data_IF_543894752911
#
_entry.id   IF_543894752911
#
_cell.length_a   1.000
_cell.length_b   1.000
_cell.length_c   1.000
_cell.angle_alpha   90.00
_cell.angle_beta   90.00
_cell.angle_gamma   90.00
#
_symmetry.space_group_name_H-M   'P 1'
#
loop_
_entity.id
_entity.type
_entity.pdbx_description
1 polymer ?
#
# COMPACT_ATOMS: atom_id res chain seq x y z
N UNK A 1 -4.57 26.01 -11.09
CA UNK A 1 -4.12 25.14 -11.15
C UNK A 1 -2.81 25.68 -12.85
N UNK A 2 -1.44 25.54 -12.31
CA UNK A 2 -0.96 26.00 -13.44
C UNK A 2 -1.40 26.22 -14.86
N UNK A 3 -2.32 24.90 -15.71
CA UNK A 3 -2.61 25.32 -17.00
C UNK A 3 -3.79 26.41 -16.88
N UNK A 4 -4.22 26.35 -16.06
CA UNK A 4 -5.51 27.80 -15.80
C UNK A 4 -4.26 29.47 -15.26
N UNK A 5 -3.47 29.25 -15.14
CA UNK A 5 -2.73 30.75 -15.04
C UNK A 5 -2.38 31.63 -16.54
N UNK A 6 -2.35 32.84 -16.17
CA UNK A 6 -2.01 33.84 -17.57
C UNK A 6 -0.66 33.40 -17.90
N UNK A 7 0.55 32.79 -16.83
CA UNK A 7 1.84 32.95 -17.71
C UNK A 7 2.33 31.61 -17.45
N UNK A 8 1.36 30.46 -17.65
CA UNK A 8 2.17 28.86 -16.95
C UNK A 8 3.44 28.50 -16.65
N UNK A 9 4.15 28.69 -18.01
CA UNK A 9 6.11 28.63 -18.44
C UNK A 9 6.57 29.61 -17.35
N UNK A 10 6.19 30.18 -16.66
CA UNK A 10 6.94 30.92 -15.52
C UNK A 10 7.14 30.59 -14.07
N UNK A 11 5.71 29.31 -14.30
CA UNK A 11 5.58 28.72 -12.37
C UNK A 11 6.29 27.53 -12.71
N UNK A 12 6.28 27.18 -11.30
CA UNK A 12 7.11 25.96 -11.23
C UNK A 12 6.10 24.75 -10.14
N UNK A 13 6.04 23.56 -10.61
CA UNK A 13 5.51 22.91 -9.79
C UNK A 13 6.03 22.47 -8.43
N UNK A 14 5.91 23.46 -7.22
CA UNK A 14 6.67 22.95 -5.62
C UNK A 14 6.17 22.01 -5.21
N UNK A 15 6.35 20.69 -4.71
CA UNK A 15 7.65 20.23 -4.56
C UNK A 15 8.05 19.78 -5.89
N UNK A 16 9.40 19.86 -6.24
CA UNK A 16 9.88 18.94 -7.54
C UNK A 16 10.56 17.91 -7.05
N UNK A 17 10.23 17.17 -6.34
CA UNK A 17 10.61 16.16 -5.97
C UNK A 17 9.51 15.10 -6.79
N UNK A 18 9.84 14.09 -6.82
CA UNK A 18 9.13 12.78 -7.26
C UNK A 18 8.32 12.12 -6.18
N UNK A 19 8.33 13.05 -5.39
CA UNK A 19 7.12 12.84 -4.37
C UNK A 19 5.72 13.79 -4.54
N UNK A 20 4.80 12.72 -5.55
CA UNK A 20 3.37 12.84 -5.74
C UNK A 20 3.26 11.71 -4.61
N UNK A 21 2.79 12.46 -3.14
CA UNK A 21 2.31 11.87 -2.00
C UNK A 21 1.72 10.82 -2.20
N UNK A 22 2.33 9.58 -2.56
CA UNK A 22 1.17 8.37 -2.09
C UNK A 22 0.55 8.59 -0.69
N UNK A 23 -0.51 8.87 -1.06
CA UNK A 23 -2.15 8.62 0.25
C UNK A 23 -2.38 7.69 -0.10
N UNK A 24 -2.63 6.62 1.35
CA UNK A 24 -3.07 5.58 1.54
C UNK A 24 -4.66 6.23 1.25
N UNK A 25 -5.49 5.72 0.72
CA UNK A 25 -6.72 6.11 -0.04
C UNK A 25 -7.93 4.73 0.93
N UNK A 26 -8.52 5.20 1.91
CA UNK A 26 -9.62 4.57 2.41
C UNK A 26 -11.14 4.59 1.75
N UNK A 27 -11.66 3.34 1.62
CA UNK A 27 -13.06 3.59 0.75
C UNK A 27 -13.76 3.18 2.01
N UNK A 28 -15.09 4.29 2.38
CA UNK A 28 -16.01 4.32 3.11
C UNK A 28 -17.39 3.31 2.02
N UNK A 29 -17.77 2.53 3.45
CA UNK A 29 -18.70 1.39 2.57
C UNK A 29 -20.08 2.00 3.02
N UNK A 30 -20.85 1.16 2.41
CA UNK A 30 -22.22 1.00 2.65
C UNK A 30 -22.23 0.97 4.78
N UNK A 31 -23.14 1.49 5.09
CA UNK A 31 -23.93 0.78 6.38
C UNK A 31 -24.27 -0.51 6.62
N UNK A 32 -23.89 -1.15 7.86
CA UNK A 32 -23.42 -2.43 8.48
C UNK A 32 -23.23 -3.72 7.19
N UNK A 33 -22.44 -3.27 6.29
CA UNK A 33 -21.49 -4.03 5.34
C UNK A 33 -20.35 -4.38 5.87
N UNK A 34 -20.28 -4.70 7.23
CA UNK A 34 -19.06 -5.33 8.06
C UNK A 34 -18.40 -6.48 7.52
N UNK A 35 -19.57 -7.72 7.25
CA UNK A 35 -18.77 -8.83 6.98
C UNK A 35 -17.90 -8.04 5.19
N UNK A 36 -18.12 -8.09 4.56
CA UNK A 36 -17.38 -7.46 2.72
C UNK A 36 -16.07 -6.86 3.46
N UNK A 37 -15.98 -5.78 4.65
CA UNK A 37 -15.26 -5.03 5.27
C UNK A 37 -13.85 -6.42 5.44
N UNK A 38 -14.53 -6.77 6.31
CA UNK A 38 -13.77 -8.27 7.38
C UNK A 38 -13.29 -9.37 6.59
N UNK A 39 -13.89 -9.37 5.51
CA UNK A 39 -13.44 -10.27 4.45
C UNK A 39 -12.16 -9.53 3.62
N UNK A 40 -12.28 -8.44 3.65
CA UNK A 40 -11.18 -7.25 2.47
C UNK A 40 -9.83 -7.44 3.29
N UNK A 41 -10.25 -6.94 4.34
CA UNK A 41 -9.01 -6.83 5.68
C UNK A 41 -8.20 -8.38 5.96
N UNK A 42 -8.96 -9.01 6.06
CA UNK A 42 -8.66 -10.32 6.51
C UNK A 42 -7.46 -11.14 5.00
N UNK A 43 -8.08 -10.65 3.94
CA UNK A 43 -7.23 -10.77 2.82
C UNK A 43 -5.84 -9.96 2.54
N UNK A 44 -6.33 -8.76 2.90
CA UNK A 44 -5.20 -7.98 2.80
C UNK A 44 -3.71 -8.23 4.01
N UNK A 45 -4.22 -8.37 4.87
CA UNK A 45 -3.57 -8.62 6.33
C UNK A 45 -2.92 -10.51 6.13
N UNK A 46 -3.62 -11.38 5.16
CA UNK A 46 -2.93 -12.30 4.90
C UNK A 46 -1.44 -12.14 3.65
N UNK A 47 -1.70 -11.69 3.00
CA UNK A 47 -0.66 -11.25 1.95
C UNK A 47 0.22 -10.44 2.53
N UNK A 48 0.16 -9.18 3.28
CA UNK A 48 1.24 -8.68 4.47
C UNK A 48 1.60 -9.54 5.39
N UNK A 49 1.22 -10.15 5.53
CA UNK A 49 2.04 -11.63 6.56
C UNK A 49 2.61 -12.36 5.93
N UNK A 50 2.21 -12.66 4.56
CA UNK A 50 3.20 -13.86 3.67
C UNK A 50 4.32 -13.03 3.02
N UNK A 51 4.08 -11.88 2.70
CA UNK A 51 5.03 -11.05 2.74
C UNK A 51 6.65 -11.00 3.45
N UNK A 52 5.95 -10.38 4.67
CA UNK A 52 6.69 -9.74 6.22
C UNK A 52 7.45 -11.54 6.67
N UNK A 53 6.61 -12.81 6.16
CA UNK A 53 7.42 -14.00 6.63
C UNK A 53 8.14 -14.67 5.73
N UNK A 54 8.22 -13.77 4.31
CA UNK A 54 9.25 -14.44 2.90
C UNK A 54 8.33 -15.68 2.48
N UNK A 55 6.79 -15.39 2.52
CA UNK A 55 6.53 -16.62 1.75
C UNK A 55 7.10 -16.09 0.38
N UNK A 56 6.86 -17.19 -0.45
CA UNK A 56 7.39 -17.17 -2.17
C UNK A 56 6.40 -16.64 -3.36
N UNK A 57 5.11 -17.31 -2.79
CA UNK A 57 3.93 -16.42 -3.55
C UNK A 57 3.55 -14.90 -3.75
N UNK A 58 3.55 -14.58 -1.89
CA UNK A 58 2.81 -13.36 -1.50
C UNK A 58 4.72 -12.49 -1.99
N UNK A 59 5.47 -12.36 -1.78
CA UNK A 59 6.85 -11.66 -1.88
C UNK A 59 6.72 -11.54 -3.28
N UNK A 60 6.51 -12.78 -4.19
CA UNK A 60 6.38 -12.11 -5.84
C UNK A 60 5.47 -11.48 -6.06
N UNK A 61 4.42 -11.77 -5.52
CA UNK A 61 3.21 -10.69 -5.67
C UNK A 61 3.31 -9.51 -5.13
N UNK A 62 4.12 -9.09 -4.10
CA UNK A 62 4.43 -7.95 -3.50
C UNK A 62 5.73 -6.86 -4.52
N UNK A 63 6.30 -7.83 -4.78
CA UNK A 63 7.93 -7.22 -5.69
C UNK A 63 7.07 -6.69 -7.00
N UNK A 64 6.03 -7.26 -7.59
CA UNK A 64 5.40 -6.78 -9.04
C UNK A 64 4.89 -5.38 -8.44
N UNK A 65 4.30 -4.72 -7.53
CA UNK A 65 4.05 -3.38 -7.21
C UNK A 65 4.80 -2.41 -6.75
N UNK A 66 5.80 -3.21 -5.75
CA UNK A 66 6.89 -2.39 -4.90
C UNK A 66 7.72 -2.34 -5.06
N UNK A 67 8.53 -3.58 -5.67
CA UNK A 67 9.84 -4.11 -5.99
C UNK A 67 10.55 -3.09 -7.06
N UNK A 68 11.74 -3.37 -7.15
CA UNK A 68 12.38 -2.42 -7.89
C UNK A 68 12.02 -2.03 -9.39
N UNK A 69 11.76 -3.01 -9.92
CA UNK A 69 10.81 -3.18 -11.10
C UNK A 69 9.27 -2.96 -11.08
N UNK A 70 8.63 -2.74 -10.42
CA UNK A 70 7.30 -3.07 -10.08
C UNK A 70 6.57 -1.28 -10.20
N UNK A 71 5.13 -1.75 -10.27
CA UNK A 71 4.28 -0.24 -10.73
C UNK A 71 4.77 0.61 -9.97
N UNK A 72 4.77 0.73 -8.59
CA UNK A 72 5.38 2.07 -7.82
C UNK A 72 6.72 1.44 -6.50
N UNK A 73 7.72 1.28 -7.66
CA UNK A 73 9.48 0.76 -6.40
C UNK A 73 8.82 1.83 -5.28
N UNK A 74 9.41 1.22 -4.16
CA UNK A 74 9.22 1.65 -2.98
C UNK A 74 10.19 0.70 -2.23
N UNK A 75 10.97 1.63 -0.81
CA UNK A 75 12.35 1.43 -0.05
C UNK A 75 11.60 -0.23 0.32
N UNK A 76 12.25 -1.88 0.40
CA UNK A 76 11.86 -2.26 1.21
C UNK A 76 11.95 -2.12 2.77
N UNK A 77 12.92 -2.24 3.18
CA UNK A 77 12.84 -1.48 4.77
C UNK A 77 11.72 -0.86 5.17
N UNK A 78 11.35 0.08 4.68
CA UNK A 78 10.27 0.83 4.83
C UNK A 78 9.03 0.25 4.91
N UNK A 79 8.96 -0.33 4.00
CA UNK A 79 7.62 -1.34 4.05
C UNK A 79 7.38 -2.63 5.02
N UNK A 80 8.30 -3.41 5.10
CA UNK A 80 8.57 -3.95 6.01
C UNK A 80 8.36 -3.71 7.49
N UNK A 81 9.29 -2.62 7.87
CA UNK A 81 8.73 -2.30 9.09
C UNK A 81 7.33 -1.73 9.20
N UNK A 82 6.70 -0.82 8.20
CA UNK A 82 5.43 -0.16 8.53
C UNK A 82 4.00 -1.59 8.94
N UNK A 83 4.88 -2.37 7.69
CA UNK A 83 3.96 -3.58 7.65
C UNK A 83 4.08 -4.00 8.94
N UNK A 84 5.11 -4.91 9.12
CA UNK A 84 5.26 -5.21 10.54
C UNK A 84 4.67 -4.95 11.79
N UNK A 85 4.34 -3.05 11.54
CA UNK A 85 3.60 -1.89 12.92
C UNK A 85 2.01 -2.42 12.79
N UNK A 86 1.70 -2.65 11.25
CA UNK A 86 0.46 -2.95 11.08
C UNK A 86 0.07 -4.37 11.53
N UNK A 87 0.78 -5.39 11.37
CA UNK A 87 0.89 -6.62 11.70
C UNK A 87 0.86 -6.79 13.62
N UNK A 88 1.24 -6.33 14.11
CA UNK A 88 1.73 -6.28 15.59
C UNK A 88 0.41 -5.52 16.23
N UNK A 89 -0.26 -4.61 15.06
CA UNK A 89 -1.34 -4.20 16.01
C UNK A 89 -2.98 -4.79 15.65
N UNK A 90 -2.36 -5.91 15.39
CA UNK A 90 -3.78 -7.05 14.88
C UNK A 90 -3.26 -8.04 15.39
N UNK A 91 -3.96 -9.07 15.53
CA UNK A 91 -3.99 -10.80 16.24
C UNK A 91 -3.67 -11.55 14.98
N UNK A 92 -2.37 -11.91 15.04
CA UNK A 92 -1.91 -12.98 13.91
C UNK A 92 -2.69 -14.06 13.04
N UNK A 93 -2.89 -13.70 11.66
CA UNK A 93 -3.50 -15.10 11.35
C UNK A 93 -2.80 -15.82 11.16
N UNK A 94 -3.77 -17.06 11.51
CA UNK A 94 -2.52 -18.48 11.03
C UNK A 94 -2.19 -18.72 9.54
N UNK A 95 -1.31 -19.18 9.19
CA UNK A 95 -0.46 -19.16 7.96
C UNK A 95 -0.80 -20.95 7.57
N UNK A 96 -1.87 -21.14 8.05
CA UNK A 96 -2.42 -22.74 7.07
C UNK A 96 -3.73 -22.78 7.29
N UNK A 97 -4.28 -22.41 6.11
CA UNK A 97 -5.80 -22.60 6.14
C UNK A 97 -6.34 -23.25 4.43
N UNK A 98 -6.24 -24.34 4.70
CA UNK A 98 -6.70 -25.32 3.45
C UNK A 98 -5.84 -26.03 2.82
#
# INVERSE_FOLDING_TARGET
>A
MKNSAPNPEEWDIIPNDELVHLEAYACVLPQDDSHWRDLVNYSILRVIQGYIIEDPEFSKMFAGWFGEQGVSPYPEAILQDYFQGILDSKERIPTTAF
#
